data_IF_736235392345
#
_entry.id   IF_736235392345
#
_cell.length_a   1.000
_cell.length_b   1.000
_cell.length_c   1.000
_cell.angle_alpha   90.00
_cell.angle_beta   90.00
_cell.angle_gamma   90.00
#
_symmetry.space_group_name_H-M   'P 1'
#
loop_
_entity.id
_entity.type
_entity.pdbx_description
1 polymer ?
#
# COMPACT_ATOMS: atom_id res chain seq x y z
N UNK A 1 29.98 0.57 0.40
CA UNK A 1 28.42 -0.27 0.27
C UNK A 1 27.73 0.87 0.15
N UNK A 2 26.23 0.21 -0.97
CA UNK A 2 25.22 1.06 -1.44
C UNK A 2 24.72 1.52 0.09
N UNK A 3 24.44 3.20 0.15
CA UNK A 3 23.17 2.97 1.02
C UNK A 3 22.24 3.10 0.57
N UNK A 4 21.13 2.70 1.46
CA UNK A 4 19.72 2.18 1.30
C UNK A 4 19.27 3.53 0.78
N UNK A 5 18.02 3.59 0.29
CA UNK A 5 17.20 4.73 -0.02
C UNK A 5 16.41 5.11 1.07
N UNK A 6 15.84 6.33 0.77
CA UNK A 6 14.93 6.44 2.12
C UNK A 6 13.08 5.60 2.11
N UNK A 7 13.08 5.26 0.73
CA UNK A 7 12.08 4.03 0.98
C UNK A 7 12.30 2.89 1.26
N UNK A 8 13.38 2.55 1.28
CA UNK A 8 13.63 1.30 1.43
C UNK A 8 14.10 1.11 3.03
N UNK A 9 14.57 2.53 4.28
CA UNK A 9 14.67 2.32 5.41
C UNK A 9 13.18 2.31 5.73
N UNK A 10 12.34 3.08 5.24
CA UNK A 10 10.77 3.09 6.01
C UNK A 10 10.33 2.10 5.46
N UNK A 11 10.05 1.54 4.40
CA UNK A 11 10.00 -0.16 4.95
C UNK A 11 10.46 -1.00 5.54
N UNK A 12 11.50 -0.91 5.72
CA UNK A 12 12.16 -1.82 6.96
C UNK A 12 11.47 -1.45 8.02
N UNK A 13 11.07 -0.31 8.57
CA UNK A 13 11.07 -0.32 9.89
C UNK A 13 9.07 -0.63 9.76
N UNK A 14 8.45 -0.28 8.43
CA UNK A 14 7.14 -0.58 8.34
C UNK A 14 6.43 -2.09 8.74
N UNK A 15 7.63 -2.65 7.87
CA UNK A 15 7.67 -4.70 8.61
C UNK A 15 8.29 -4.83 10.10
N UNK A 16 9.42 -4.09 10.34
CA UNK A 16 9.15 -4.26 11.88
C UNK A 16 7.80 -3.97 12.66
N UNK A 17 7.47 -2.51 12.56
CA UNK A 17 5.94 -2.13 13.12
C UNK A 17 4.60 -3.53 13.08
N UNK A 18 4.85 -3.82 11.80
CA UNK A 18 3.90 -4.57 11.51
C UNK A 18 3.91 -5.97 11.51
N UNK A 19 5.02 -6.78 11.58
CA UNK A 19 5.32 -7.87 12.81
C UNK A 19 4.98 -7.43 13.77
N UNK A 20 5.41 -6.33 14.72
CA UNK A 20 4.66 -6.23 16.15
C UNK A 20 3.15 -6.32 16.44
N UNK A 21 2.82 -5.50 15.49
CA UNK A 21 1.40 -5.41 15.38
C UNK A 21 0.77 -3.61 15.61
N UNK A 22 2.05 -3.46 15.19
CA UNK A 22 1.87 -1.72 15.27
C UNK A 22 1.90 -1.28 14.24
N UNK A 23 0.39 -1.33 13.84
CA UNK A 23 -0.06 -0.68 12.74
C UNK A 23 -0.22 0.99 12.26
N UNK A 24 -0.63 1.85 13.05
CA UNK A 24 -0.50 3.00 12.76
C UNK A 24 1.06 3.54 12.58
N UNK A 25 1.74 2.55 13.53
CA UNK A 25 3.13 3.28 13.58
C UNK A 25 3.90 2.18 12.07
N UNK A 26 3.53 1.60 11.56
CA UNK A 26 3.40 1.30 10.05
C UNK A 26 2.82 1.89 9.10
N UNK A 27 1.75 2.45 9.27
CA UNK A 27 1.17 3.61 8.75
C UNK A 27 2.38 4.92 8.36
N UNK A 28 2.53 5.45 9.77
CA UNK A 28 3.22 6.47 9.91
C UNK A 28 4.98 6.40 8.93
N UNK A 29 5.42 5.23 8.60
CA UNK A 29 5.94 5.06 7.57
C UNK A 29 5.75 5.05 6.44
N UNK A 30 4.80 4.51 6.31
CA UNK A 30 4.07 3.84 4.74
C UNK A 30 3.80 5.24 4.32
N UNK A 31 3.11 6.03 4.96
CA UNK A 31 2.54 7.58 4.26
C UNK A 31 3.58 7.98 3.43
N UNK A 32 4.50 8.02 4.32
CA UNK A 32 5.83 9.11 3.46
C UNK A 32 6.36 8.15 2.66
N UNK A 33 6.52 7.36 2.73
CA UNK A 33 7.28 6.70 1.54
C UNK A 33 6.43 6.22 0.36
N UNK A 34 4.55 6.19 0.25
CA UNK A 34 4.11 6.27 -0.79
C UNK A 34 3.81 7.22 -1.41
N UNK A 35 4.17 8.65 -0.27
CA UNK A 35 4.34 10.21 -0.73
C UNK A 35 5.34 10.06 -1.76
N UNK A 36 6.55 9.84 -1.18
CA UNK A 36 7.70 9.91 -1.74
C UNK A 36 7.71 9.03 -3.35
N UNK A 37 7.20 8.26 -3.47
CA UNK A 37 6.76 7.08 -4.42
C UNK A 37 6.25 8.26 -5.84
N UNK A 38 5.01 8.06 -5.43
CA UNK A 38 4.19 9.06 -5.76
C UNK A 38 4.50 10.90 -6.67
N UNK A 39 5.58 11.03 -5.51
CA UNK A 39 5.46 11.48 -6.16
C UNK A 39 7.15 12.01 -7.19
N UNK A 40 7.72 10.75 -7.01
CA UNK A 40 9.02 10.63 -8.30
C UNK A 40 7.78 10.34 -9.64
N UNK A 41 6.92 9.63 -9.10
CA UNK A 41 5.58 9.06 -10.75
C UNK A 41 5.38 10.68 -11.00
N UNK A 42 4.88 11.53 -10.28
CA UNK A 42 3.82 12.98 -10.69
C UNK A 42 4.55 14.26 -10.01
N UNK A 43 5.99 14.26 -10.49
CA UNK A 43 6.47 15.76 -10.24
C UNK A 43 5.67 16.85 -10.14
N UNK A 44 6.06 17.66 -9.03
CA UNK A 44 5.06 19.03 -9.18
C UNK A 44 3.68 18.72 -8.52
N UNK A 45 3.18 17.77 -8.66
CA UNK A 45 1.38 16.92 -7.95
C UNK A 45 1.77 17.36 -6.60
N UNK A 46 0.08 18.38 -6.27
CA UNK A 46 -0.18 18.55 -5.05
C UNK A 46 0.01 16.79 -4.05
N UNK A 47 0.29 17.13 -2.91
CA UNK A 47 0.33 15.95 -1.92
C UNK A 47 -0.67 14.86 -2.56
N UNK A 48 -1.96 15.60 -1.81
CA UNK A 48 -3.60 14.59 -2.02
C UNK A 48 -3.47 13.61 -3.66
N UNK A 49 -3.36 14.88 -4.52
CA UNK A 49 -3.73 14.36 -5.58
C UNK A 49 -2.48 13.10 -6.07
N UNK A 50 -1.19 13.07 -5.73
CA UNK A 50 -0.33 12.38 -6.31
C UNK A 50 -0.58 10.97 -5.82
N UNK A 51 -0.69 11.30 -4.10
CA UNK A 51 -1.49 9.97 -2.86
C UNK A 51 -2.46 9.18 -3.54
N UNK A 52 -3.85 9.95 -3.79
CA UNK A 52 -5.02 9.80 -4.71
C UNK A 52 -4.82 9.11 -5.59
N UNK A 53 -4.07 9.58 -6.53
CA UNK A 53 -3.25 8.73 -7.86
C UNK A 53 -2.99 7.13 -8.14
N UNK A 54 -2.03 7.84 -6.90
CA UNK A 54 -1.20 6.44 -6.65
C UNK A 54 -2.07 5.03 -6.18
N UNK A 55 -3.00 5.49 -5.31
CA UNK A 55 -3.86 4.39 -4.90
C UNK A 55 -5.06 3.94 -5.53
N UNK A 56 -5.31 4.71 -6.83
CA UNK A 56 -6.48 4.64 -7.59
C UNK A 56 -5.63 3.51 -8.37
N UNK A 57 -4.55 4.46 -9.42
CA UNK A 57 -4.02 2.90 -9.83
C UNK A 57 -3.59 1.78 -9.77
N UNK A 58 -3.60 1.46 -8.36
CA UNK A 58 -3.85 -0.07 -7.31
C UNK A 58 -4.17 -0.31 -7.07
N UNK A 59 -5.36 0.04 -7.12
CA UNK A 59 -6.96 -0.04 -6.18
C UNK A 59 -7.13 -1.63 -6.52
N UNK A 60 -6.65 -2.04 -7.62
CA UNK A 60 -6.85 -3.66 -7.83
C UNK A 60 -5.78 -4.69 -7.42
N UNK A 61 -4.31 -3.94 -7.06
CA UNK A 61 -3.44 -5.00 -6.78
C UNK A 61 -3.70 -5.43 -5.14
N UNK A 62 -3.98 -4.11 -4.85
CA UNK A 62 -4.23 -3.09 -3.31
C UNK A 62 -5.31 -4.16 -2.53
N UNK A 63 -6.88 -4.26 -3.35
CA UNK A 63 -7.72 -5.12 -2.94
C UNK A 63 -7.57 -6.82 -3.22
N UNK A 64 -7.25 -7.39 -3.93
CA UNK A 64 -6.28 -8.39 -5.08
C UNK A 64 -5.87 -9.06 -3.59
N UNK A 65 -4.40 -8.36 -3.04
CA UNK A 65 -3.03 -9.00 -1.56
C UNK A 65 -4.58 -8.96 -0.67
N UNK A 66 -5.05 -7.72 -0.08
CA UNK A 66 -5.93 -7.68 0.58
C UNK A 66 -6.51 -8.83 0.87
N UNK A 67 -7.55 -8.97 -0.10
CA UNK A 67 -8.89 -9.98 -0.06
C UNK A 67 -8.67 -11.15 -0.42
N UNK A 68 -6.75 -11.51 -0.70
CA UNK A 68 -6.92 -13.24 -1.50
C UNK A 68 -7.49 -13.48 -2.64
N UNK A 69 -7.84 -12.20 -3.30
CA UNK A 69 -8.21 -12.63 -4.99
C UNK A 69 -9.16 -11.79 -4.86
N UNK A 70 -10.06 -11.16 -4.55
CA UNK A 70 -11.22 -9.77 -4.85
C UNK A 70 -10.80 -8.61 -5.36
N UNK A 71 -11.16 -8.03 -6.63
CA UNK A 71 -11.04 -7.02 -7.50
C UNK A 71 -11.81 -5.85 -6.74
N UNK A 72 -11.33 -5.03 -6.38
CA UNK A 72 -11.90 -3.60 -6.03
C UNK A 72 -11.66 -2.56 -6.75
N UNK A 73 -12.58 -2.00 -7.26
CA UNK A 73 -11.97 -0.72 -8.22
C UNK A 73 -13.90 0.36 -8.05
N UNK A 74 -12.89 1.37 -8.12
CA UNK A 74 -14.11 2.75 -8.62
C UNK A 74 -14.94 2.62 -7.48
N UNK A 75 -15.01 2.68 -6.19
CA UNK A 75 -15.79 2.24 -4.97
C UNK A 75 -16.06 3.77 -5.27
N UNK A 76 -17.46 4.12 -4.38
CA UNK A 76 -18.12 5.50 -4.33
C UNK A 76 -19.23 5.60 -3.24
N UNK A 77 -19.03 6.02 -2.09
CA UNK A 77 -19.76 6.39 -1.33
C UNK A 77 -19.80 7.86 -0.99
N UNK A 78 -21.08 8.24 -1.50
CA UNK A 78 -21.27 9.61 -1.55
C UNK A 78 -19.96 10.75 -2.83
N UNK A 79 -19.21 10.88 -1.82
CA UNK A 79 -17.96 12.07 -2.42
C UNK A 79 -16.84 11.24 -2.35
N UNK A 80 -17.19 9.88 -1.94
CA UNK A 80 -16.31 9.32 -1.29
C UNK A 80 -15.48 8.11 -1.69
N UNK A 81 -14.10 8.43 -2.25
CA UNK A 81 -13.66 7.15 -3.13
C UNK A 81 -12.92 6.28 -1.96
N UNK A 82 -11.96 5.28 -2.04
CA UNK A 82 -10.87 4.42 -1.19
C UNK A 82 -10.12 5.35 -1.20
N UNK A 83 -9.43 5.86 -2.15
CA UNK A 83 -7.58 6.30 -2.14
C UNK A 83 -8.29 8.05 -1.56
N UNK A 84 -9.46 8.49 -1.44
CA UNK A 84 -9.38 10.45 -0.81
C UNK A 84 -10.07 9.44 0.56
N UNK A 85 -10.82 8.59 1.10
CA UNK A 85 -10.57 8.32 2.30
C UNK A 85 -9.18 7.85 3.39
N UNK A 86 -8.24 6.93 2.18
CA UNK A 86 -7.02 6.58 2.91
C UNK A 86 -6.36 7.87 3.38
N UNK A 87 -6.30 8.88 2.25
CA UNK A 87 -5.27 9.85 2.14
C UNK A 87 -6.18 10.90 3.47
N UNK A 88 -7.73 11.19 3.11
CA UNK A 88 -8.17 12.38 4.35
C UNK A 88 -8.12 11.53 5.57
N UNK A 89 -8.61 10.46 6.04
CA UNK A 89 -8.78 10.10 6.96
C UNK A 89 -7.37 8.96 7.89
N UNK A 90 -6.54 8.68 7.03
CA UNK A 90 -5.65 7.82 7.04
C UNK A 90 -4.06 8.79 7.16
N UNK A 91 -3.66 9.55 6.00
CA UNK A 91 -2.49 10.01 5.87
C UNK A 91 -2.27 11.47 6.24
N UNK A 92 -3.06 12.35 6.13
CA UNK A 92 -3.67 13.55 7.05
C UNK A 92 -3.44 13.40 8.25
N UNK A 93 -4.49 12.50 9.24
CA UNK A 93 -4.22 12.46 10.10
C UNK A 93 -2.76 12.52 10.86
N UNK A 94 -2.91 11.53 10.78
CA UNK A 94 -1.23 10.76 11.02
C UNK A 94 -0.16 11.67 10.38
N UNK A 95 -0.40 12.73 9.54
CA UNK A 95 0.96 13.33 9.30
C UNK A 95 1.19 14.75 10.38
N UNK A 96 -0.14 15.35 10.83
CA UNK A 96 -0.71 16.12 11.47
C UNK A 96 -0.62 16.07 13.10
N UNK A 97 -1.40 14.80 13.64
CA UNK A 97 -2.25 14.72 14.50
C UNK A 97 -1.05 13.27 15.19
N UNK A 98 -0.44 12.46 14.45
CA UNK A 98 0.02 11.22 14.77
C UNK A 98 -1.17 10.43 14.91
N UNK A 99 -2.21 10.33 15.07
CA UNK A 99 -3.15 9.08 14.95
C UNK A 99 -3.88 8.91 13.66
N UNK A 100 -4.71 7.68 13.34
CA UNK A 100 -5.79 7.57 12.19
C UNK A 100 -7.46 8.52 13.32
N UNK A 101 -8.02 9.48 12.28
CA UNK A 101 -9.04 9.72 12.28
C UNK A 101 -10.15 8.51 12.24
N UNK A 102 -10.62 8.37 13.75
CA UNK A 102 -11.80 7.75 13.85
C UNK A 102 -12.89 7.01 12.90
N UNK A 103 -12.81 7.65 11.87
CA UNK A 103 -13.59 7.09 10.76
C UNK A 103 -13.10 6.18 9.90
N UNK A 104 -11.35 6.14 9.90
CA UNK A 104 -10.76 5.29 9.34
C UNK A 104 -10.35 4.04 10.07
N UNK A 105 -10.50 2.86 10.43
CA UNK A 105 -10.26 1.59 11.48
C UNK A 105 -9.64 0.67 10.43
N UNK A 106 -8.60 0.02 11.72
CA UNK A 106 -7.67 -1.07 10.70
C UNK A 106 -7.93 -2.42 11.71
N UNK A 107 -8.38 -3.48 11.33
CA UNK A 107 -8.77 -4.64 12.09
C UNK A 107 -7.69 -5.82 11.71
N UNK A 108 -7.78 -6.58 12.31
CA UNK A 108 -6.81 -7.65 11.81
C UNK A 108 -7.60 -9.23 11.26
N UNK A 109 -9.42 -8.72 11.78
CA UNK A 109 -9.85 -9.61 10.59
C UNK A 109 -9.90 -9.12 9.42
N UNK A 110 -10.33 -10.25 8.00
CA UNK A 110 -10.46 -10.08 6.32
C UNK A 110 -11.21 -9.23 6.20
N UNK A 111 -12.28 -8.33 6.95
CA UNK A 111 -13.47 -7.15 6.68
C UNK A 111 -13.02 -6.40 6.21
N UNK A 112 -13.79 -5.93 4.75
CA UNK A 112 -13.62 -4.57 4.43
C UNK A 112 -14.70 -4.28 4.15
N UNK A 113 -15.47 -2.65 4.88
CA UNK A 113 -16.27 -1.98 4.75
C UNK A 113 -15.95 -0.46 4.58
N UNK A 114 -17.30 -0.06 3.65
CA UNK A 114 -17.16 1.35 3.56
C UNK A 114 -19.07 1.96 3.50
N UNK A 115 -18.57 2.81 4.51
CA UNK A 115 -20.06 4.07 4.99
C UNK A 115 -19.16 4.96 5.33
N UNK A 116 -20.11 5.17 6.42
CA UNK A 116 -19.76 6.14 7.71
C UNK A 116 -18.73 6.18 8.07
N UNK A 117 -17.96 4.32 8.53
CA UNK A 117 -16.91 4.71 8.82
C UNK A 117 -15.51 3.14 7.59
N UNK A 118 -14.67 3.82 7.58
CA UNK A 118 -14.16 3.07 6.65
C UNK A 118 -12.96 2.12 7.29
N UNK A 119 -13.43 0.71 7.47
CA UNK A 119 -12.86 -0.46 8.29
C UNK A 119 -11.33 -1.41 7.30
N UNK A 120 -10.36 -1.00 7.20
CA UNK A 120 -9.84 -2.06 6.24
C UNK A 120 -8.98 -3.09 7.25
N UNK A 121 -8.64 -3.94 6.46
CA UNK A 121 -8.18 -5.08 6.89
C UNK A 121 -6.57 -5.18 7.25
N UNK A 122 -5.81 -5.52 8.26
CA UNK A 122 -4.19 -5.46 7.98
C UNK A 122 -3.95 -6.00 7.24
N UNK A 123 -3.91 -6.69 6.36
CA UNK A 123 -3.31 -7.01 4.79
C UNK A 123 -3.22 -6.29 3.96
N UNK A 124 -4.63 -5.01 3.99
CA UNK A 124 -4.35 -4.07 3.30
C UNK A 124 -3.11 -2.84 3.58
N UNK A 125 -2.80 -3.26 4.35
CA UNK A 125 -1.75 -2.36 5.22
C UNK A 125 -0.38 -3.16 4.32
N UNK A 126 -0.21 -4.53 4.58
CA UNK A 126 0.46 -5.65 4.10
C UNK A 126 0.66 -4.93 2.05
N UNK A 127 -0.74 -4.87 1.66
CA UNK A 127 -0.62 -5.17 0.52
C UNK A 127 -0.07 -3.26 0.16
N UNK A 128 -0.57 -2.40 0.97
CA UNK A 128 0.26 -0.53 0.75
C UNK A 128 1.93 -0.93 0.42
N UNK A 129 2.59 -1.82 1.46
CA UNK A 129 4.45 -2.17 1.34
C UNK A 129 4.17 -3.01 0.00
N UNK A 130 3.99 -3.63 -1.13
CA UNK A 130 3.86 -4.25 -1.58
C UNK A 130 3.39 -3.80 -2.83
N UNK A 131 2.68 -3.14 -2.71
CA UNK A 131 2.25 -1.66 -3.69
C UNK A 131 3.62 -0.74 -4.04
N UNK A 132 4.23 -0.48 -3.14
CA UNK A 132 4.95 0.80 -2.90
C UNK A 132 6.48 0.14 -3.49
N UNK A 133 6.91 -1.06 -3.17
CA UNK A 133 7.84 -1.65 -2.96
C UNK A 133 7.89 -2.30 -5.06
N UNK A 134 6.90 -2.65 -5.63
CA UNK A 134 6.74 -3.07 -6.67
C UNK A 134 6.86 -1.94 -7.68
N UNK A 135 6.42 -0.56 -7.02
CA UNK A 135 6.53 0.19 -7.96
C UNK A 135 7.73 0.83 -8.90
N UNK A 136 8.00 0.61 -9.92
CA UNK A 136 8.56 1.03 -10.89
C UNK A 136 9.73 1.97 -10.44
N UNK A 137 8.75 3.10 -9.76
CA UNK A 137 10.35 4.55 -9.49
C UNK A 137 11.03 3.94 -8.07
N UNK A 138 10.53 3.08 -7.30
CA UNK A 138 11.23 2.01 -6.42
C UNK A 138 12.37 1.08 -6.58
N UNK A 139 12.61 0.98 -8.06
CA UNK A 139 13.90 -0.09 -8.72
C UNK A 139 15.14 -0.29 -7.94
N UNK A 140 15.95 0.86 -7.52
CA UNK A 140 17.15 1.13 -6.99
C UNK A 140 17.13 1.08 -4.99
N UNK A 141 15.67 0.97 -4.98
CA UNK A 141 15.63 0.92 -3.52
C UNK A 141 15.63 -1.15 -3.09
N UNK A 142 16.08 -0.94 -2.06
CA UNK A 142 16.09 -2.81 -0.97
C UNK A 142 15.62 -2.79 0.34
N UNK A 143 15.27 -3.58 0.80
CA UNK A 143 15.67 -4.00 2.94
C UNK A 143 16.84 -4.63 2.71
N UNK A 144 16.88 -4.06 3.28
CA UNK A 144 17.93 -4.54 4.49
C UNK A 144 18.35 -6.08 4.81
N UNK A 145 17.26 -6.01 5.11
CA UNK A 145 17.36 -8.10 5.35
C UNK A 145 16.89 -8.89 4.29
N UNK A 146 16.96 -10.08 4.40
CA UNK A 146 16.37 -10.83 3.01
C UNK A 146 15.00 -11.83 3.66
N UNK A 147 13.91 -10.75 3.37
CA UNK A 147 12.49 -11.04 3.87
C UNK A 147 12.18 -12.07 2.62
N UNK A 148 11.54 -13.34 2.85
CA UNK A 148 10.19 -13.98 2.37
C UNK A 148 8.64 -13.52 2.74
N UNK A 149 8.36 -13.67 1.39
CA UNK A 149 6.89 -12.86 1.07
C UNK A 149 5.89 -13.45 0.89
N UNK A 150 4.90 -13.71 1.51
CA UNK A 150 4.38 -14.82 0.94
C UNK A 150 2.94 -14.32 0.66
N UNK A 151 1.75 -13.86 -0.63
CA UNK A 151 0.24 -13.25 -0.79
C UNK A 151 0.28 -14.56 -1.78
N UNK A 152 -1.37 -14.15 -1.79
CA UNK A 152 -2.26 -15.05 -3.03
C UNK A 152 -1.81 -16.47 -3.17
N UNK A 153 -1.15 -17.42 -2.29
CA UNK A 153 -0.52 -18.43 -2.72
C UNK A 153 0.92 -18.35 -3.65
N UNK A 154 1.66 -17.72 -3.41
CA UNK A 154 2.87 -16.88 -4.01
C UNK A 154 3.98 -16.49 -2.62
N UNK A 155 5.00 -17.11 -3.47
CA UNK A 155 6.22 -17.06 -2.23
C UNK A 155 7.24 -15.80 -3.66
N UNK A 156 7.34 -15.10 -2.86
CA UNK A 156 8.53 -14.16 -3.32
C UNK A 156 9.88 -13.89 -2.13
N UNK A 157 11.02 -13.70 -2.94
CA UNK A 157 12.23 -12.84 -2.23
C UNK A 157 11.43 -11.32 -2.40
N UNK A 158 12.03 -10.86 -1.39
CA UNK A 158 11.15 -9.34 -1.04
C UNK A 158 12.29 -8.09 -2.14
N UNK A 159 13.64 -8.48 -1.69
CA UNK A 159 14.63 -7.82 -2.83
C UNK A 159 14.58 -7.95 -4.20
N UNK A 160 13.37 -9.35 -4.57
CA UNK A 160 13.53 -9.44 -6.11
C UNK A 160 12.31 -8.80 -7.20
N UNK A 161 11.19 -8.06 -5.61
CA UNK A 161 9.97 -7.32 -6.36
C UNK A 161 10.29 -5.77 -6.58
N UNK A 162 11.46 -5.00 -6.44
CA UNK A 162 11.95 -3.82 -6.32
C UNK A 162 11.72 -3.50 -7.72
N UNK A 163 10.00 -2.42 -8.10
CA UNK A 163 10.07 -2.17 -9.22
C UNK A 163 9.58 -2.82 -10.22
N UNK A 164 9.31 -4.36 -9.66
CA UNK A 164 8.70 -4.98 -10.70
C UNK A 164 7.22 -5.31 -11.12
N UNK A 165 6.48 -4.47 -10.81
CA UNK A 165 4.64 -4.18 -10.62
C UNK A 165 4.02 -5.23 -12.11
N UNK A 166 4.23 -5.48 -12.86
CA UNK A 166 4.04 -6.59 -14.09
C UNK A 166 4.34 -7.84 -13.49
N UNK A 167 5.60 -8.18 -13.16
CA UNK A 167 6.36 -9.52 -12.45
C UNK A 167 5.15 -9.98 -11.41
N UNK A 168 4.65 -9.09 -10.59
CA UNK A 168 4.35 -9.33 -9.03
C UNK A 168 2.60 -9.53 -9.47
N UNK A 169 2.26 -8.78 -10.40
CA UNK A 169 0.70 -8.92 -10.82
C UNK A 169 0.71 -9.78 -11.62
N UNK A 170 1.21 -10.06 -12.38
CA UNK A 170 1.55 -11.49 -13.24
C UNK A 170 1.77 -12.88 -12.53
N UNK A 171 2.65 -12.76 -11.70
CA UNK A 171 2.89 -14.21 -10.81
C UNK A 171 2.03 -14.46 -9.65
N UNK A 172 0.83 -13.55 -9.19
CA UNK A 172 -0.28 -13.43 -8.77
C UNK A 172 -1.29 -13.72 -9.17
N UNK A 173 -1.65 -13.59 -10.49
CA UNK A 173 -2.73 -14.04 -11.23
C UNK A 173 -3.49 -12.80 -11.60
N UNK A 174 -3.22 -11.70 -11.05
CA UNK A 174 -4.01 -10.65 -11.50
C UNK A 174 -4.14 -10.10 -12.65
N UNK A 175 -3.64 -10.49 -13.52
CA UNK A 175 -3.49 -9.48 -14.78
C UNK A 175 -4.73 -10.97 -15.85
N UNK A 176 -4.39 -11.96 -15.78
CA UNK A 176 -5.28 -13.02 -16.15
C UNK A 176 -7.06 -13.05 -15.56
N UNK A 177 -7.22 -12.28 -14.65
CA UNK A 177 -8.53 -11.94 -13.93
C UNK A 177 -9.10 -10.75 -14.68
N UNK A 178 -8.03 -9.48 -15.28
CA UNK A 178 -8.57 -8.32 -15.66
C UNK A 178 -8.75 -8.46 -17.55
N UNK A 179 -8.57 -9.61 -17.59
CA UNK A 179 -8.82 -9.74 -19.29
C UNK A 179 -9.83 -10.38 -19.19
N UNK A 180 -10.98 -11.36 -18.16
CA UNK A 180 -11.98 -11.79 -18.31
C UNK A 180 -13.07 -10.84 -18.21
N UNK A 181 -12.72 -10.13 -18.09
CA UNK A 181 -13.70 -8.52 -17.80
C UNK A 181 -13.91 -7.90 -18.52
#
# INVERSE_FOLDING_TARGET
>A
MQQQGSVGRRLDAAFDAFNKREYENCLVQLFPALDKTAKKRRPGAKVGVRICKFLEENEDLLSYIATNGGILRDIHIGDMTVPKAIYLYGRCPIAHEGELDPRLQITEGTKLMFGSNWIFPTSYIFALIIAIMAAEENADEFLSQDLHLNFNNKEFLANQIWGQSNYVREAIGLNDRLRVH
#
